data_IF_637506231858
#
_entry.id   IF_637506231858
#
_cell.length_a   1.000
_cell.length_b   1.000
_cell.length_c   1.000
_cell.angle_alpha   90.00
_cell.angle_beta   90.00
_cell.angle_gamma   90.00
#
_symmetry.space_group_name_H-M   'P 1'
#
loop_
_entity.id
_entity.type
_entity.pdbx_description
1 polymer ?
#
# COMPACT_ATOMS: atom_id res chain seq x y z
N UNK A 1 -4.84 1.86 13.17
CA UNK A 1 -5.97 0.59 12.99
C UNK A 1 -6.75 0.73 12.50
N UNK A 2 -7.62 -0.45 12.71
CA UNK A 2 -9.32 -0.48 11.89
C UNK A 2 -10.02 0.21 12.72
N UNK A 3 -10.52 1.12 11.63
CA UNK A 3 -12.00 1.45 12.37
C UNK A 3 -12.91 0.73 12.79
N UNK A 4 -13.21 -0.81 12.27
CA UNK A 4 -14.20 -1.45 13.47
C UNK A 4 -13.70 -1.88 14.68
N UNK A 5 -12.46 -1.59 15.28
CA UNK A 5 -12.16 -1.46 16.69
C UNK A 5 -12.27 -0.64 17.14
N UNK A 6 -12.63 0.36 17.23
CA UNK A 6 -13.46 1.69 17.98
C UNK A 6 -13.99 1.60 19.07
N UNK A 7 -15.29 0.67 19.13
CA UNK A 7 -16.03 0.31 19.60
C UNK A 7 -15.45 -0.56 20.71
N UNK A 8 -14.42 -0.89 20.63
CA UNK A 8 -13.87 -1.86 21.35
C UNK A 8 -12.85 -1.58 22.13
N UNK A 9 -12.29 -0.31 21.65
CA UNK A 9 -11.17 0.52 22.24
C UNK A 9 -10.95 1.09 23.55
N UNK A 10 -10.54 0.16 24.26
CA UNK A 10 -9.88 0.30 25.52
C UNK A 10 -8.90 0.95 26.17
N UNK A 11 -8.40 2.54 26.75
CA UNK A 11 -7.33 2.84 26.44
C UNK A 11 -6.17 3.20 27.74
N UNK A 12 -5.09 2.33 28.44
CA UNK A 12 -4.47 2.66 29.27
C UNK A 12 -4.73 4.21 29.52
N UNK A 13 -4.57 4.76 31.20
CA UNK A 13 -4.50 6.37 31.56
C UNK A 13 -3.46 6.98 30.34
N UNK A 14 -2.24 6.55 30.70
CA UNK A 14 -0.85 6.95 30.26
C UNK A 14 -0.86 7.30 28.80
N UNK A 15 -1.52 6.78 27.66
CA UNK A 15 -2.21 6.63 26.43
C UNK A 15 -2.75 7.46 26.24
N UNK A 16 -4.04 7.97 26.93
CA UNK A 16 -4.93 8.76 26.84
C UNK A 16 -4.13 9.81 27.05
N UNK A 17 -3.37 10.29 27.71
CA UNK A 17 -2.46 11.43 28.53
C UNK A 17 -1.08 11.80 27.51
N UNK A 18 -0.77 11.00 27.39
CA UNK A 18 0.02 11.24 25.58
C UNK A 18 -0.57 11.89 24.64
N UNK A 19 -1.85 11.24 24.24
CA UNK A 19 -2.78 11.60 23.24
C UNK A 19 -3.13 13.26 23.25
N UNK A 20 -3.48 13.85 24.49
CA UNK A 20 -4.17 14.70 24.97
C UNK A 20 -2.69 15.70 24.69
N UNK A 21 -1.19 15.39 25.14
CA UNK A 21 -0.34 15.75 24.90
C UNK A 21 0.38 16.09 23.20
N UNK A 22 -0.18 15.63 22.55
CA UNK A 22 0.15 15.68 20.77
C UNK A 22 1.36 14.69 21.02
N UNK A 23 1.71 13.73 21.79
CA UNK A 23 2.97 12.79 21.61
C UNK A 23 2.53 11.49 21.37
N UNK A 24 1.31 11.33 21.38
CA UNK A 24 0.73 9.96 20.23
C UNK A 24 -0.50 9.73 19.60
N UNK A 25 -0.42 9.27 18.56
CA UNK A 25 -1.33 9.54 17.64
C UNK A 25 -2.15 7.96 17.35
N UNK A 26 -3.37 7.79 17.12
CA UNK A 26 -4.02 6.87 16.67
C UNK A 26 -4.97 6.95 15.72
N UNK A 27 -4.86 6.46 14.39
CA UNK A 27 -5.14 6.54 13.20
C UNK A 27 -6.61 5.54 12.90
N UNK A 28 -7.63 5.60 12.46
CA UNK A 28 -8.53 4.43 12.67
C UNK A 28 -8.82 4.61 10.96
N UNK A 29 -8.47 3.63 10.26
CA UNK A 29 -8.85 3.82 8.88
C UNK A 29 -9.31 2.07 8.47
N UNK A 30 -10.19 2.46 7.26
CA UNK A 30 -11.13 1.39 6.62
C UNK A 30 -10.71 0.46 5.55
N UNK A 31 -9.62 1.20 4.88
CA UNK A 31 -9.14 0.73 4.24
C UNK A 31 -7.69 0.76 3.47
N UNK A 32 -7.06 -0.11 2.87
CA UNK A 32 -5.54 0.35 2.88
C UNK A 32 -5.11 1.65 2.35
N UNK A 33 -5.99 1.86 0.90
CA UNK A 33 -6.17 3.29 0.62
C UNK A 33 -6.21 4.79 1.86
N UNK A 34 -6.53 4.52 2.98
CA UNK A 34 -6.73 5.34 3.90
C UNK A 34 -5.38 5.39 4.84
N UNK A 35 -4.93 4.25 4.85
CA UNK A 35 -3.57 4.04 5.55
C UNK A 35 -1.98 4.19 5.06
N UNK A 36 -2.05 4.01 3.82
CA UNK A 36 -0.75 3.81 3.35
C UNK A 36 -0.35 5.57 3.20
N UNK A 37 -1.04 6.66 2.45
CA UNK A 37 -1.18 8.11 2.63
C UNK A 37 -0.10 8.20 4.09
N UNK A 38 -0.95 7.94 5.15
CA UNK A 38 -0.94 8.21 5.99
C UNK A 38 0.87 7.32 6.93
N UNK A 39 1.30 6.85 6.18
CA UNK A 39 2.56 5.85 6.66
C UNK A 39 3.92 6.43 5.58
N UNK A 40 3.15 6.66 4.31
CA UNK A 40 4.48 6.68 3.66
C UNK A 40 4.34 8.29 3.15
N UNK A 41 3.44 9.14 3.69
CA UNK A 41 3.43 10.61 2.34
C UNK A 41 2.93 10.19 1.40
N UNK A 42 2.44 9.11 0.51
CA UNK A 42 2.46 9.13 -1.20
C UNK A 42 0.66 8.46 -0.91
N UNK A 43 0.10 8.70 -2.24
CA UNK A 43 -1.16 7.80 -2.35
C UNK A 43 -0.78 6.53 -2.94
N UNK A 44 -1.61 5.66 -1.99
CA UNK A 44 -1.54 4.12 -2.72
C UNK A 44 -1.89 4.01 -4.07
N UNK A 45 -2.96 4.26 -4.43
CA UNK A 45 -3.21 4.63 -6.27
C UNK A 45 -3.35 5.86 -6.67
N UNK A 46 -3.08 6.41 -8.31
CA UNK A 46 -3.10 7.65 -8.26
C UNK A 46 -2.60 7.15 -9.73
N UNK A 47 -3.32 8.09 -10.80
CA UNK A 47 -2.67 7.66 -12.40
C UNK A 47 -0.65 8.69 -12.03
N UNK A 48 -0.27 8.99 -11.60
CA UNK A 48 1.06 9.55 -11.03
C UNK A 48 1.98 8.03 -11.13
N UNK A 49 3.29 8.28 -11.88
CA UNK A 49 4.21 7.32 -11.21
C UNK A 49 4.89 7.51 -10.01
N UNK A 50 4.34 8.58 -9.27
CA UNK A 50 5.07 8.46 -7.55
C UNK A 50 3.30 7.34 -6.76
N UNK A 51 2.78 7.07 -7.27
CA UNK A 51 1.86 6.03 -6.57
C UNK A 51 2.80 4.78 -5.93
N UNK A 52 2.55 4.21 -4.48
CA UNK A 52 3.20 3.23 -4.06
C UNK A 52 2.89 1.76 -4.77
N UNK A 53 1.37 2.06 -5.61
CA UNK A 53 1.11 1.28 -6.58
C UNK A 53 2.16 0.72 -7.96
N UNK A 54 2.13 1.96 -8.07
CA UNK A 54 2.79 2.03 -9.42
C UNK A 54 4.50 1.16 -9.16
N UNK A 55 4.91 1.29 -8.44
CA UNK A 55 6.18 1.32 -7.82
C UNK A 55 6.30 -0.20 -7.40
N UNK A 56 5.19 -0.98 -6.88
CA UNK A 56 5.18 -1.90 -6.44
C UNK A 56 4.89 -2.79 -7.58
N UNK A 57 4.48 -2.35 -8.75
CA UNK A 57 4.19 -3.08 -9.98
C UNK A 57 5.59 -3.00 -10.79
N UNK A 58 6.43 -1.99 -11.05
CA UNK A 58 7.85 -1.57 -11.47
C UNK A 58 8.95 -2.62 -11.02
N UNK A 59 8.79 -2.81 -9.42
CA UNK A 59 9.67 -3.50 -8.75
C UNK A 59 8.92 -5.36 -9.42
N UNK A 60 8.08 -5.89 -9.42
CA UNK A 60 7.27 -6.79 -9.74
C UNK A 60 8.26 -7.54 -11.35
N UNK A 61 7.85 -6.42 -12.14
CA UNK A 61 8.32 -6.29 -13.79
C UNK A 61 10.30 -6.27 -13.34
N UNK A 62 10.21 -5.43 -12.75
CA UNK A 62 11.69 -5.39 -12.74
C UNK A 62 12.31 -7.00 -11.83
N UNK A 63 12.11 -7.81 -11.38
CA UNK A 63 12.38 -8.90 -10.29
C UNK A 63 11.98 -10.18 -11.87
N UNK A 64 11.12 -10.42 -12.66
CA UNK A 64 10.74 -10.78 -13.60
C UNK A 64 11.45 -10.88 -14.57
N UNK A 65 12.03 -9.75 -14.92
CA UNK A 65 13.35 -9.01 -16.24
C UNK A 65 14.25 -10.22 -15.81
N UNK A 66 14.86 -10.20 -14.61
CA UNK A 66 16.17 -10.80 -13.78
C UNK A 66 15.92 -12.46 -13.89
N UNK A 67 14.91 -12.79 -13.43
CA UNK A 67 14.26 -13.67 -12.84
C UNK A 67 13.92 -14.85 -14.59
N UNK A 68 13.72 -14.40 -15.25
CA UNK A 68 12.61 -14.84 -16.63
C UNK A 68 13.56 -13.61 -17.81
N UNK A 69 14.65 -14.05 -18.93
CA UNK A 69 15.01 -13.97 -20.04
C UNK A 69 14.24 -14.09 -20.76
N UNK A 70 13.41 -15.22 -21.15
CA UNK A 70 12.17 -15.99 -22.23
C UNK A 70 11.15 -16.64 -21.76
N UNK A 71 10.67 -16.46 -20.89
CA UNK A 71 9.44 -16.61 -20.24
C UNK A 71 8.05 -15.71 -21.09
N UNK A 72 8.22 -14.36 -20.53
CA UNK A 72 6.53 -13.61 -20.65
C UNK A 72 6.66 -13.25 -21.67
N UNK A 73 7.68 -12.32 -22.27
CA UNK A 73 7.80 -11.93 -23.87
C UNK A 73 7.05 -12.79 -24.76
N UNK A 74 7.94 -14.11 -25.15
CA UNK A 74 7.01 -15.11 -25.71
C UNK A 74 5.57 -15.28 -26.22
N UNK A 75 5.04 -15.18 -24.65
CA UNK A 75 3.76 -15.72 -24.34
C UNK A 75 2.64 -14.20 -24.85
N UNK A 76 2.80 -13.26 -24.46
CA UNK A 76 2.51 -12.16 -24.82
C UNK A 76 2.24 -11.77 -26.18
N UNK A 77 3.91 -11.81 -27.12
CA UNK A 77 3.95 -11.96 -28.52
C UNK A 77 3.12 -13.37 -29.15
N UNK A 78 2.46 -14.48 -28.48
CA UNK A 78 2.15 -15.83 -29.31
C UNK A 78 0.43 -15.43 -29.02
N UNK A 79 0.01 -14.33 -27.88
CA UNK A 79 -1.35 -14.20 -27.90
C UNK A 79 -1.72 -13.14 -28.75
N UNK A 80 -0.76 -12.19 -29.16
CA UNK A 80 -0.89 -11.07 -29.97
C UNK A 80 -0.61 -11.39 -31.48
N UNK A 81 -0.46 -12.87 -32.02
CA UNK A 81 -0.17 -13.24 -32.99
C UNK A 81 -1.51 -14.24 -33.61
N UNK A 82 -2.29 -13.96 -32.98
CA UNK A 82 -3.83 -15.31 -32.60
C UNK A 82 -4.69 -14.04 -33.21
N UNK A 83 -4.44 -12.99 -32.91
CA UNK A 83 -5.58 -11.99 -33.63
C UNK A 83 -5.31 -11.17 -34.54
#
# INVERSE_FOLDING_TARGET
MPSSNLKHLALHKSVVESIKNGEFNIWPVSTVDEAIPLLMGKPFRGEDEDSVIAKIAERIDNFEKLVQPHGIVERIKNWLSWH
#
